data_IF_138151000007
#
_entry.id   IF_138151000007
#
_cell.length_a   1.000
_cell.length_b   1.000
_cell.length_c   1.000
_cell.angle_alpha   90.00
_cell.angle_beta   90.00
_cell.angle_gamma   90.00
#
_symmetry.space_group_name_H-M   'P 1'
#
loop_
_entity.id
_entity.type
_entity.pdbx_description
1 polymer ?
#
# COMPACT_ATOMS: atom_id res chain seq x y z
N UNK A 1 9.34 11.42 -42.00
CA UNK A 1 8.93 12.43 -40.91
C UNK A 1 9.08 11.21 -39.86
N UNK A 2 10.38 10.74 -38.96
CA UNK A 2 10.34 10.21 -37.87
C UNK A 2 9.36 10.70 -36.93
N UNK A 3 8.75 9.51 -36.45
CA UNK A 3 7.95 9.47 -34.84
C UNK A 3 8.33 9.91 -34.15
N UNK A 4 8.15 11.07 -33.38
CA UNK A 4 8.86 11.26 -32.25
C UNK A 4 8.50 10.44 -31.04
N UNK A 5 10.09 10.41 -30.71
CA UNK A 5 9.66 9.15 -29.34
C UNK A 5 8.85 9.13 -28.64
N UNK A 6 8.03 7.93 -28.15
CA UNK A 6 7.58 8.10 -27.37
C UNK A 6 7.79 8.44 -25.83
N UNK A 7 7.18 9.42 -24.90
CA UNK A 7 7.88 8.89 -23.86
C UNK A 7 8.17 8.19 -22.31
N UNK A 8 9.19 8.07 -22.07
CA UNK A 8 9.36 6.91 -21.32
C UNK A 8 9.08 7.11 -20.23
N UNK A 9 8.00 6.22 -19.18
CA UNK A 9 7.53 5.94 -18.25
C UNK A 9 8.60 6.64 -16.96
N UNK A 10 8.57 7.10 -15.87
CA UNK A 10 8.85 7.93 -15.24
C UNK A 10 8.30 7.14 -13.86
N UNK A 11 9.45 6.99 -12.80
CA UNK A 11 9.18 5.95 -11.80
C UNK A 11 9.66 7.22 -10.81
N UNK A 12 9.19 7.48 -9.49
CA UNK A 12 9.80 7.80 -8.22
C UNK A 12 10.67 6.98 -7.57
N UNK A 13 11.94 7.20 -7.08
CA UNK A 13 12.59 6.56 -6.18
C UNK A 13 12.64 7.16 -5.17
N UNK A 14 12.66 7.01 -3.70
CA UNK A 14 12.96 7.37 -2.72
C UNK A 14 14.11 7.05 -1.77
N UNK A 15 15.41 7.77 -1.45
CA UNK A 15 16.63 7.51 -0.75
C UNK A 15 16.65 8.57 0.59
N UNK A 16 18.01 8.04 1.02
CA UNK A 16 18.40 9.33 2.18
C UNK A 16 20.15 8.62 1.99
N UNK A 17 20.60 10.03 2.34
CA UNK A 17 21.86 10.10 2.70
C UNK A 17 22.27 11.26 3.88
N UNK A 18 23.99 11.27 3.97
CA UNK A 18 24.13 11.95 5.49
C UNK A 18 23.76 13.42 5.16
N UNK A 19 23.30 14.11 5.96
CA UNK A 19 22.89 15.92 6.13
C UNK A 19 23.62 16.68 5.46
N UNK A 20 24.71 16.42 4.70
CA UNK A 20 25.88 16.85 3.82
C UNK A 20 25.54 15.98 1.76
N UNK A 21 24.44 15.30 2.01
CA UNK A 21 24.16 14.78 0.77
C UNK A 21 25.49 13.52 0.65
N UNK A 22 26.07 13.31 1.45
CA UNK A 22 27.45 12.04 1.17
C UNK A 22 26.13 10.22 1.92
N UNK A 23 26.52 9.73 0.54
CA UNK A 23 26.35 8.16 1.10
C UNK A 23 27.21 7.34 1.27
N UNK A 24 27.25 5.80 0.89
CA UNK A 24 28.18 5.09 0.65
C UNK A 24 29.08 5.31 -0.25
N UNK A 25 30.33 5.06 0.40
CA UNK A 25 31.95 4.97 -0.49
C UNK A 25 32.19 7.08 -1.21
N UNK A 26 31.68 7.73 -0.30
CA UNK A 26 31.76 9.19 -0.21
C UNK A 26 31.13 9.77 -1.19
N UNK A 27 30.03 8.88 -2.45
CA UNK A 27 29.40 8.95 -3.45
C UNK A 27 28.71 10.40 -2.89
N UNK A 28 28.80 11.93 -3.39
CA UNK A 28 28.22 13.08 -3.45
C UNK A 28 26.75 13.05 -4.51
N UNK A 29 25.64 13.53 -3.44
CA UNK A 29 24.38 12.96 -4.27
C UNK A 29 24.42 14.88 -4.96
N UNK A 30 24.16 15.56 -5.72
CA UNK A 30 23.14 16.56 -6.37
C UNK A 30 21.82 17.10 -4.70
N UNK A 31 21.85 18.02 -4.86
CA UNK A 31 21.16 18.49 -3.84
C UNK A 31 19.47 18.39 -5.11
N UNK A 32 19.58 18.86 -6.57
CA UNK A 32 18.91 18.98 -7.65
C UNK A 32 19.51 18.56 -8.60
N UNK A 33 18.81 17.99 -9.70
CA UNK A 33 19.72 17.81 -10.75
C UNK A 33 19.71 16.67 -10.98
N UNK A 34 20.59 16.12 -12.50
CA UNK A 34 21.33 14.60 -12.91
C UNK A 34 22.10 14.22 -12.03
N UNK A 35 21.98 12.97 -11.73
CA UNK A 35 22.65 12.12 -10.84
C UNK A 35 23.15 10.52 -12.20
N UNK A 36 24.43 10.21 -11.62
CA UNK A 36 24.68 8.73 -12.64
C UNK A 36 25.70 8.13 -11.46
N UNK A 37 25.29 6.67 -11.70
CA UNK A 37 26.63 6.13 -11.21
C UNK A 37 27.83 5.79 -11.79
N UNK A 38 28.96 6.06 -11.13
CA UNK A 38 30.30 5.98 -11.67
C UNK A 38 30.81 4.41 -12.13
N UNK A 39 29.90 3.37 -11.63
CA UNK A 39 30.15 2.07 -11.62
C UNK A 39 28.90 0.92 -11.79
N UNK A 40 28.19 1.42 -12.71
CA UNK A 40 27.28 0.77 -12.76
C UNK A 40 26.98 -0.49 -13.36
N UNK A 41 26.75 -1.98 -12.76
CA UNK A 41 26.40 -3.10 -12.83
C UNK A 41 25.19 -3.34 -13.23
N UNK A 42 24.76 -3.75 -14.49
CA UNK A 42 23.04 -4.29 -14.61
C UNK A 42 22.67 -5.75 -13.91
N UNK A 43 23.58 -6.20 -13.01
CA UNK A 43 23.75 -7.98 -12.56
C UNK A 43 22.23 -7.30 -10.93
N UNK A 44 21.57 -8.09 -11.21
CA UNK A 44 20.36 -8.15 -9.75
C UNK A 44 21.11 -8.20 -8.61
N UNK A 45 22.33 -7.72 -7.95
CA UNK A 45 22.55 -7.88 -6.67
C UNK A 45 22.89 -5.99 -6.35
N UNK A 46 23.31 -5.96 -4.82
CA UNK A 46 23.54 -5.15 -3.82
C UNK A 46 24.69 -4.83 -4.42
N UNK A 47 25.12 -3.47 -4.81
CA UNK A 47 26.34 -2.42 -5.51
C UNK A 47 26.52 -1.85 -6.60
N UNK A 48 27.40 -1.20 -7.09
CA UNK A 48 27.51 -0.78 -8.54
C UNK A 48 26.20 -0.58 -9.52
N UNK A 49 25.58 0.69 -8.36
CA UNK A 49 24.28 1.08 -8.90
C UNK A 49 23.62 2.36 -7.92
N UNK A 50 23.18 3.33 -8.39
CA UNK A 50 22.32 4.31 -7.28
C UNK A 50 21.12 3.47 -6.42
N UNK A 51 20.92 3.47 -5.15
CA UNK A 51 20.08 2.64 -4.77
C UNK A 51 19.22 3.05 -4.04
N UNK A 52 17.61 2.67 -3.89
CA UNK A 52 16.77 3.03 -3.04
C UNK A 52 15.21 2.49 -3.30
N UNK A 53 13.85 2.98 -3.41
CA UNK A 53 12.79 2.18 -3.14
C UNK A 53 11.83 2.90 -3.92
N UNK A 54 11.15 2.53 -4.90
CA UNK A 54 10.75 2.72 -5.96
C UNK A 54 9.05 2.96 -5.09
N UNK A 55 8.69 4.63 -5.59
CA UNK A 55 7.84 4.77 -4.43
C UNK A 55 7.21 5.15 -3.30
N UNK A 56 8.67 4.24 -2.24
CA UNK A 56 8.73 4.29 -1.21
C UNK A 56 8.12 3.07 -0.69
N UNK A 57 7.88 1.95 -1.43
CA UNK A 57 7.70 0.63 -1.60
C UNK A 57 8.91 -0.30 -0.88
N UNK A 58 8.75 -0.93 -0.11
CA UNK A 58 10.05 -1.82 0.36
C UNK A 58 9.92 -1.49 1.63
N UNK A 59 11.39 -2.32 2.39
CA UNK A 59 12.13 -2.27 4.06
C UNK A 59 12.72 -0.73 3.93
N UNK A 60 12.29 0.25 4.70
CA UNK A 60 12.85 1.18 4.66
C UNK A 60 14.50 1.30 5.52
N UNK A 61 14.26 0.03 6.54
CA UNK A 61 15.42 -0.37 6.94
C UNK A 61 16.86 -0.25 6.12
N UNK A 62 16.47 -0.60 4.81
CA UNK A 62 17.67 -0.67 3.60
C UNK A 62 18.04 0.87 3.27
N UNK A 63 17.45 2.01 3.78
CA UNK A 63 17.62 3.11 3.55
C UNK A 63 18.70 3.34 4.25
N UNK A 64 20.09 4.21 4.14
CA UNK A 64 21.03 4.10 4.82
C UNK A 64 21.01 5.79 5.34
N UNK A 65 21.02 6.11 7.04
CA UNK A 65 20.68 7.21 7.71
C UNK A 65 19.01 7.18 7.78
N UNK A 66 18.18 6.30 7.39
CA UNK A 66 16.60 6.30 7.21
C UNK A 66 16.15 7.12 9.11
N UNK A 67 16.83 8.37 9.70
CA UNK A 67 16.45 8.89 10.19
C UNK A 67 15.81 10.33 10.30
N UNK A 68 15.00 11.11 11.41
CA UNK A 68 14.07 12.08 10.38
C UNK A 68 15.07 13.30 10.27
N UNK A 69 16.60 13.14 10.97
CA UNK A 69 17.60 14.31 10.44
C UNK A 69 18.23 13.72 9.27
N UNK A 70 18.30 12.75 8.71
CA UNK A 70 18.63 12.68 7.16
C UNK A 70 18.46 13.41 6.12
N UNK A 71 19.17 13.78 5.17
CA UNK A 71 18.50 14.39 3.83
C UNK A 71 18.05 13.36 3.18
N UNK A 72 16.34 13.69 3.04
CA UNK A 72 16.06 12.72 2.33
C UNK A 72 15.62 13.57 0.92
N UNK A 73 15.39 12.27 -0.06
CA UNK A 73 15.91 12.43 -1.52
C UNK A 73 14.64 11.78 -2.35
N UNK A 74 13.83 12.46 -3.16
CA UNK A 74 12.85 11.93 -4.44
C UNK A 74 14.02 11.87 -5.62
N UNK A 75 14.26 10.90 -6.39
CA UNK A 75 14.56 11.20 -8.00
C UNK A 75 14.08 10.20 -8.84
N UNK A 76 13.74 10.63 -9.71
CA UNK A 76 12.96 10.31 -11.16
C UNK A 76 13.71 9.61 -11.86
N UNK A 77 13.71 8.27 -12.22
CA UNK A 77 14.23 7.37 -13.23
C UNK A 77 13.15 6.82 -14.03
N UNK A 78 14.45 6.81 -15.21
CA UNK A 78 13.24 5.90 -16.46
C UNK A 78 12.60 4.61 -15.75
N UNK A 79 12.00 4.01 -15.74
CA UNK A 79 11.17 2.92 -15.46
C UNK A 79 11.87 1.82 -16.10
N UNK A 80 12.21 1.74 -17.05
CA UNK A 80 13.31 1.17 -17.98
C UNK A 80 14.34 0.46 -17.24
N UNK A 81 15.15 1.66 -16.90
CA UNK A 81 16.51 1.70 -15.99
C UNK A 81 16.59 0.89 -14.57
N UNK A 82 14.99 0.69 -14.14
CA UNK A 82 14.86 -0.12 -12.96
C UNK A 82 16.02 -0.97 -12.74
N UNK A 83 16.24 -1.73 -12.16
CA UNK A 83 16.36 -3.60 -11.79
C UNK A 83 16.21 -3.57 -10.22
N UNK A 84 15.56 -4.17 -10.16
CA UNK A 84 15.26 -5.14 -8.66
C UNK A 84 16.16 -5.98 -8.40
N UNK A 85 16.49 -5.47 -6.78
CA UNK A 85 18.06 -6.27 -6.13
C UNK A 85 17.41 -7.58 -5.36
N UNK A 86 16.10 -7.16 -4.93
CA UNK A 86 15.11 -8.32 -3.48
C UNK A 86 14.37 -7.38 -3.76
N UNK A 87 12.95 -8.13 -2.78
CA UNK A 87 11.82 -7.56 -2.63
C UNK A 87 11.96 -6.03 -2.52
N UNK A 88 12.17 -5.57 -1.59
CA UNK A 88 12.47 -4.62 -1.01
C UNK A 88 13.11 -3.22 -1.29
N UNK A 89 14.26 -3.40 -2.21
CA UNK A 89 14.42 -2.40 -2.83
C UNK A 89 15.11 -2.98 -4.28
N UNK A 90 15.45 -1.40 -5.27
CA UNK A 90 16.02 -1.18 -6.59
C UNK A 90 17.08 -0.57 -6.45
N UNK A 91 18.09 -0.73 -7.66
CA UNK A 91 19.35 -0.01 -8.55
C UNK A 91 18.82 0.64 -9.50
N UNK A 92 19.56 1.71 -10.00
CA UNK A 92 19.24 2.66 -11.51
C UNK A 92 21.00 3.16 -11.86
N UNK A 93 20.86 2.91 -12.57
CA UNK A 93 22.56 3.46 -13.53
C UNK A 93 22.77 5.12 -13.07
N UNK A 94 21.16 6.22 -13.68
CA UNK A 94 20.81 7.38 -13.57
C UNK A 94 19.60 7.77 -13.22
N UNK A 95 19.19 9.40 -12.72
CA UNK A 95 18.25 9.78 -12.48
C UNK A 95 18.59 11.24 -12.95
N UNK A 96 17.25 11.66 -12.30
CA UNK A 96 17.25 13.27 -12.06
C UNK A 96 16.65 13.37 -10.28
N UNK A 97 17.34 13.89 -8.99
CA UNK A 97 17.10 14.21 -8.19
C UNK A 97 16.11 15.78 -8.08
N UNK A 98 15.03 15.82 -7.81
CA UNK A 98 13.65 16.37 -7.85
C UNK A 98 13.39 16.99 -6.77
N UNK A 99 13.84 16.30 -5.65
CA UNK A 99 13.65 16.81 -4.08
C UNK A 99 14.82 16.19 -3.51
N UNK A 100 15.41 17.43 -2.29
CA UNK A 100 16.52 16.86 -1.10
C UNK A 100 15.68 18.29 -0.09
N UNK A 101 15.58 17.30 0.87
CA UNK A 101 15.24 17.71 2.44
C UNK A 101 14.66 16.82 3.20
N UNK A 102 13.42 17.54 3.44
CA UNK A 102 13.16 16.66 4.71
C UNK A 102 11.93 15.10 4.06
N UNK A 103 11.92 14.63 5.49
CA UNK A 103 11.20 12.78 5.13
C UNK A 103 10.13 13.40 4.75
N UNK A 104 8.68 14.38 5.54
CA UNK A 104 7.43 14.14 5.63
C UNK A 104 7.36 15.02 3.98
N UNK A 105 8.58 16.01 3.00
CA UNK A 105 8.10 15.94 2.06
C UNK A 105 8.27 15.37 0.79
N UNK A 106 9.15 14.55 0.76
CA UNK A 106 9.88 13.63 -0.14
C UNK A 106 9.03 12.18 -0.03
N UNK A 107 8.28 11.75 1.31
CA UNK A 107 7.14 11.10 1.57
C UNK A 107 5.75 11.93 0.70
N UNK A 108 5.33 12.69 0.98
CA UNK A 108 4.03 13.15 0.22
C UNK A 108 4.61 13.29 -1.28
N UNK A 109 5.80 13.90 -1.81
CA UNK A 109 5.94 13.38 -3.06
C UNK A 109 5.95 12.20 -4.33
N UNK A 110 6.12 11.29 -3.55
CA UNK A 110 5.89 10.06 -3.77
C UNK A 110 4.65 9.50 -4.01
N UNK A 111 3.60 9.67 -2.87
CA UNK A 111 2.33 9.36 -2.48
C UNK A 111 1.41 10.24 -3.22
N UNK A 112 1.84 11.64 -3.65
CA UNK A 112 1.09 12.00 -4.73
C UNK A 112 0.41 11.83 -5.65
N UNK A 113 1.66 10.67 -6.62
CA UNK A 113 0.62 10.16 -7.43
C UNK A 113 -0.39 9.19 -7.15
N UNK A 114 -1.73 9.91 -6.76
CA UNK A 114 -2.74 8.87 -6.87
C UNK A 114 -3.14 8.02 -8.13
N UNK A 115 -2.91 8.76 -9.03
CA UNK A 115 -3.95 7.54 -10.25
C UNK A 115 -2.91 6.65 -10.24
N UNK A 116 -1.26 6.51 -9.89
CA UNK A 116 -0.60 4.88 -10.03
C UNK A 116 -0.81 4.04 -8.61
N UNK A 117 -1.22 4.50 -7.38
CA UNK A 117 -1.63 4.32 -6.23
C UNK A 117 -3.34 3.92 -6.97
N UNK A 118 -4.02 4.24 -7.30
CA UNK A 118 -5.37 3.85 -8.07
C UNK A 118 -5.40 2.75 -8.93
N UNK A 119 -4.07 2.97 -10.31
CA UNK A 119 -3.65 1.71 -11.30
C UNK A 119 -3.16 0.47 -10.08
N UNK A 120 -2.52 0.63 -9.46
CA UNK A 120 -1.60 -0.45 -8.09
C UNK A 120 -3.00 -1.23 -7.41
N UNK A 121 -3.86 -0.64 -6.82
CA UNK A 121 -4.68 -0.81 -5.75
C UNK A 121 -6.02 -2.11 -7.03
N UNK A 122 -6.43 -1.19 -8.32
CA UNK A 122 -6.79 -2.16 -9.42
C UNK A 122 -6.56 -3.21 -10.00
N UNK A 123 -4.88 -3.02 -10.10
CA UNK A 123 -4.09 -4.59 -10.47
C UNK A 123 -3.99 -5.77 -9.48
N UNK A 124 -4.09 -4.64 -8.24
CA UNK A 124 -4.07 -6.13 -7.36
C UNK A 124 -5.51 -6.71 -7.04
N UNK A 125 -6.88 -6.01 -7.28
CA UNK A 125 -8.01 -6.24 -7.17
C UNK A 125 -8.14 -6.94 -8.33
N UNK A 126 -7.48 -7.22 -9.24
CA UNK A 126 -7.74 -8.32 -10.44
C UNK A 126 -7.10 -9.33 -10.10
N UNK A 127 -5.60 -8.98 -9.90
CA UNK A 127 -4.76 -10.32 -9.61
C UNK A 127 -5.53 -11.27 -8.43
N UNK A 128 -6.00 -10.58 -7.09
CA UNK A 128 -6.83 -11.03 -6.10
C UNK A 128 -7.98 -11.85 -6.68
N UNK A 129 -8.98 -11.18 -7.54
CA UNK A 129 -10.13 -11.87 -7.93
C UNK A 129 -9.42 -13.34 -9.17
N UNK A 130 -8.30 -12.79 -9.97
CA UNK A 130 -7.61 -14.07 -10.86
C UNK A 130 -7.60 -15.02 -9.96
N UNK A 131 -7.13 -15.37 -8.91
CA UNK A 131 -6.29 -16.28 -7.68
C UNK A 131 -7.67 -16.56 -7.01
N UNK A 132 -9.17 -15.94 -7.42
CA UNK A 132 -10.17 -16.23 -6.38
C UNK A 132 -11.11 -17.22 -7.35
N UNK A 133 -10.66 -17.97 -8.53
CA UNK A 133 -10.83 -18.64 -9.76
C UNK A 133 -10.56 -20.09 -9.43
N UNK A 134 -10.14 -20.47 -7.76
CA UNK A 134 -10.34 -21.76 -7.66
C UNK A 134 -10.94 -22.22 -7.11
N UNK A 135 -12.08 -22.78 -7.88
CA UNK A 135 -13.34 -23.56 -7.65
C UNK A 135 -14.74 -23.13 -7.22
N UNK A 136 -15.62 -22.55 -8.22
CA UNK A 136 -16.99 -22.85 -8.03
C UNK A 136 -17.38 -22.14 -7.50
N UNK A 137 -17.25 -20.89 -6.61
CA UNK A 137 -18.48 -19.99 -6.29
C UNK A 137 -17.88 -18.96 -6.14
N UNK A 138 -18.35 -17.62 -6.61
CA UNK A 138 -18.19 -16.15 -6.35
C UNK A 138 -18.12 -15.92 -5.07
N UNK A 139 -16.75 -15.93 -4.10
CA UNK A 139 -16.75 -15.05 -2.82
C UNK A 139 -16.46 -13.89 -3.27
N UNK A 140 -17.26 -13.35 -2.82
CA UNK A 140 -17.08 -11.76 -2.29
C UNK A 140 -16.91 -11.48 -1.03
N UNK A 141 -15.20 -10.81 -0.75
CA UNK A 141 -15.02 -10.51 0.57
C UNK A 141 -14.97 -9.01 1.06
N UNK A 142 -15.51 -8.45 1.66
CA UNK A 142 -15.30 -6.77 1.82
C UNK A 142 -14.95 -6.39 3.45
N UNK A 143 -13.78 -5.69 3.40
CA UNK A 143 -13.03 -6.02 4.65
C UNK A 143 -12.78 -4.12 4.93
N UNK A 144 -12.98 -2.99 6.01
CA UNK A 144 -12.21 -2.51 6.40
C UNK A 144 -11.89 -2.38 7.72
N UNK A 145 -11.18 -1.21 7.55
CA UNK A 145 -10.19 -1.26 9.05
C UNK A 145 -10.44 0.06 10.26
N UNK A 146 -11.35 1.02 9.51
CA UNK A 146 -11.55 2.16 9.97
C UNK A 146 -12.99 2.18 10.80
N UNK A 147 -12.64 3.43 11.88
CA UNK A 147 -13.82 3.59 12.87
C UNK A 147 -14.73 4.38 12.18
N UNK A 148 -16.31 3.65 12.48
CA UNK A 148 -17.60 3.79 11.74
C UNK A 148 -17.36 4.01 10.45
N UNK A 149 -16.39 3.04 9.82
CA UNK A 149 -16.84 1.90 8.43
C UNK A 149 -17.58 1.10 8.06
N UNK A 150 -18.11 1.05 6.89
CA UNK A 150 -18.87 -0.09 6.46
C UNK A 150 -18.39 -1.59 5.54
N UNK A 151 -18.56 -2.18 5.55
CA UNK A 151 -18.23 -3.40 4.97
C UNK A 151 -19.28 -4.03 4.06
N UNK A 152 -19.33 -4.32 2.98
CA UNK A 152 -20.97 -5.18 2.08
C UNK A 152 -20.76 -6.06 1.28
N UNK A 153 -20.77 -6.89 1.80
CA UNK A 153 -20.24 -8.06 0.32
C UNK A 153 -21.45 -8.53 -0.06
N UNK A 154 -21.69 -8.52 -1.40
CA UNK A 154 -22.92 -8.97 -2.24
C UNK A 154 -23.28 -10.31 -2.78
N UNK A 155 -23.99 -11.30 -2.72
CA UNK A 155 -23.82 -12.63 -3.15
C UNK A 155 -24.00 -13.61 -2.50
N UNK A 156 -24.17 -14.62 -2.74
CA UNK A 156 -24.42 -16.10 -1.99
C UNK A 156 -22.64 -16.08 -1.17
N UNK A 157 -22.64 -16.56 0.39
CA UNK A 157 -21.22 -16.97 0.44
C UNK A 157 -20.34 -16.12 1.17
N UNK A 158 -20.60 -14.97 0.88
CA UNK A 158 -19.82 -13.93 1.21
C UNK A 158 -19.34 -13.59 2.67
N UNK A 159 -18.27 -12.89 2.49
CA UNK A 159 -17.60 -12.52 3.85
C UNK A 159 -17.42 -11.11 3.73
N UNK A 160 -18.07 -10.35 4.88
CA UNK A 160 -17.53 -8.84 5.34
C UNK A 160 -17.64 -8.73 6.43
N UNK A 161 -16.06 -7.73 6.52
CA UNK A 161 -15.42 -7.90 8.38
C UNK A 161 -15.59 -6.14 8.27
N UNK A 162 -15.27 -5.30 9.47
CA UNK A 162 -14.84 -4.56 10.07
C UNK A 162 -14.04 -4.53 11.65
N UNK A 163 -12.71 -4.13 11.55
CA UNK A 163 -12.01 -3.78 12.61
C UNK A 163 -12.10 -2.95 13.00
N UNK A 164 -12.55 -1.78 12.75
CA UNK A 164 -12.84 -0.42 13.24
C UNK A 164 -13.83 -0.55 14.28
N UNK A 165 -13.88 0.11 15.22
CA UNK A 165 -15.17 0.32 16.13
C UNK A 165 -16.81 0.81 15.76
N UNK A 166 -17.35 0.96 15.94
CA UNK A 166 -18.73 1.36 15.83
C UNK A 166 -19.04 1.15 13.98
N UNK A 167 -18.82 0.08 13.75
CA UNK A 167 -18.73 -0.27 11.92
C UNK A 167 -19.89 -0.82 11.88
N UNK A 168 -20.47 -1.09 10.45
CA UNK A 168 -21.45 -1.95 9.85
C UNK A 168 -21.20 -2.88 8.95
N UNK A 169 -21.92 -3.89 8.72
CA UNK A 169 -21.50 -4.91 7.24
C UNK A 169 -22.85 -5.28 7.47
N UNK A 170 -22.39 -5.85 5.93
CA UNK A 170 -23.70 -6.92 5.60
C UNK A 170 -23.13 -7.92 4.34
N UNK A 171 -23.51 -9.00 4.88
CA UNK A 171 -23.46 -10.25 3.81
C UNK A 171 -24.60 -10.79 2.61
N UNK A 172 -24.56 -11.79 1.86
CA UNK A 172 -25.57 -11.95 1.03
C UNK A 172 -25.81 -13.33 1.68
N UNK A 173 -26.83 -14.36 1.08
CA UNK A 173 -27.01 -15.18 1.66
C UNK A 173 -26.07 -16.79 1.56
N UNK A 174 -26.01 -16.85 2.98
CA UNK A 174 -25.21 -17.73 3.46
C UNK A 174 -23.53 -17.10 3.47
N UNK A 175 -23.50 -16.23 3.76
CA UNK A 175 -22.51 -15.50 3.93
C UNK A 175 -22.55 -15.50 5.51
N UNK A 176 -21.20 -14.80 6.25
CA UNK A 176 -21.19 -13.92 7.22
C UNK A 176 -20.71 -12.41 7.41
N UNK A 177 -20.56 -12.05 8.52
CA UNK A 177 -20.05 -10.99 9.10
C UNK A 177 -19.23 -11.10 10.32
N UNK A 178 -18.10 -9.84 10.54
CA UNK A 178 -17.66 -9.85 11.83
C UNK A 178 -17.53 -8.31 11.98
N UNK A 179 -17.72 -7.65 12.92
CA UNK A 179 -17.30 -6.40 13.99
C UNK A 179 -16.58 -6.04 14.88
N UNK A 180 -15.94 -5.26 14.97
CA UNK A 180 -15.89 -5.03 16.55
C UNK A 180 -15.95 -4.19 17.01
N UNK A 181 -16.09 -4.28 18.32
CA UNK A 181 -17.00 -3.38 19.42
C UNK A 181 -15.81 -3.27 20.67
N UNK A 182 -16.26 -1.73 21.63
CA UNK A 182 -15.07 -2.49 22.35
C UNK A 182 -16.34 -2.77 23.66
N UNK A 183 -16.12 -3.49 24.64
CA UNK A 183 -17.03 -3.95 26.23
C UNK A 183 -16.11 -3.19 26.99
N UNK A 184 -17.14 -1.97 27.60
CA UNK A 184 -16.82 -1.08 28.16
C UNK A 184 -16.62 -2.43 29.73
N UNK A 185 -17.33 -3.22 30.18
CA UNK A 185 -17.14 -4.06 31.25
C UNK A 185 -16.10 -4.78 31.09
N UNK A 186 -15.30 -5.50 29.99
CA UNK A 186 -14.34 -6.09 30.28
C UNK A 186 -13.04 -5.61 29.75
N UNK A 187 -13.57 -3.97 29.67
CA UNK A 187 -12.16 -3.04 29.05
C UNK A 187 -11.46 -3.33 27.65
N UNK A 188 -11.56 -4.35 27.17
CA UNK A 188 -11.30 -4.78 26.24
C UNK A 188 -12.20 -5.21 24.86
N UNK A 189 -11.68 -4.71 23.71
CA UNK A 189 -11.94 -4.87 22.21
C UNK A 189 -12.51 -6.79 22.33
N UNK A 190 -13.81 -6.81 21.57
CA UNK A 190 -14.41 -7.86 21.41
C UNK A 190 -14.58 -7.98 19.60
N UNK A 191 -15.07 -8.88 19.40
CA UNK A 191 -15.85 -9.46 17.75
C UNK A 191 -16.48 -9.94 17.94
N UNK A 192 -18.07 -9.62 17.23
CA UNK A 192 -19.18 -9.95 17.12
C UNK A 192 -19.69 -10.20 15.71
N UNK A 193 -19.67 -11.87 15.66
CA UNK A 193 -19.79 -12.31 14.27
C UNK A 193 -21.45 -12.83 13.93
N UNK A 194 -22.21 -12.55 12.83
CA UNK A 194 -23.39 -12.85 12.33
C UNK A 194 -23.49 -13.99 11.39
N UNK A 195 -24.08 -15.08 11.02
CA UNK A 195 -23.85 -15.66 10.18
C UNK A 195 -25.60 -15.68 9.22
N UNK A 196 -25.69 -15.40 8.00
CA UNK A 196 -26.71 -15.33 7.66
C UNK A 196 -27.52 -16.02 7.30
N UNK A 197 -28.87 -15.89 7.52
CA UNK A 197 -29.66 -17.22 8.22
C UNK A 197 -29.81 -18.41 9.27
N UNK A 198 -29.06 -17.78 10.76
CA UNK A 198 -29.32 -18.10 11.53
C UNK A 198 -29.31 -16.81 12.52
N UNK A 199 -29.64 -17.08 13.69
CA UNK A 199 -30.34 -16.20 14.56
C UNK A 199 -30.88 -14.88 14.54
N UNK A 200 -31.77 -15.10 13.20
CA UNK A 200 -32.77 -14.15 12.36
C UNK A 200 -31.59 -12.87 11.77
N UNK A 201 -30.35 -13.49 11.33
CA UNK A 201 -29.71 -12.69 10.94
C UNK A 201 -30.17 -12.72 9.29
N UNK A 202 -30.71 -11.71 8.38
CA UNK A 202 -31.31 -11.27 7.15
C UNK A 202 -29.87 -11.09 6.13
N UNK A 203 -30.29 -11.50 4.99
CA UNK A 203 -28.79 -11.54 3.91
C UNK A 203 -29.83 -9.87 3.32
N UNK A 204 -28.19 -9.19 2.22
CA UNK A 204 -28.06 -8.11 2.64
C UNK A 204 -28.56 -6.71 3.28
N UNK A 205 -28.86 -7.60 4.28
CA UNK A 205 -29.08 -6.12 5.69
C UNK A 205 -27.67 -6.18 6.38
N UNK A 206 -27.85 -4.29 6.52
CA UNK A 206 -26.84 -4.03 7.13
C UNK A 206 -27.03 -4.15 8.66
N UNK A 207 -25.89 -4.41 9.72
CA UNK A 207 -25.81 -4.49 11.12
C UNK A 207 -24.88 -4.07 11.64
N UNK A 208 -25.18 -3.66 12.59
CA UNK A 208 -23.86 -2.98 13.89
C UNK A 208 -24.08 -3.53 15.08
N UNK A 209 -22.74 -3.53 15.70
CA UNK A 209 -22.98 -3.97 17.75
C UNK A 209 -23.37 -3.12 18.61
N UNK A 210 -24.05 -3.51 19.09
CA UNK A 210 -24.34 -2.02 20.17
C UNK A 210 -24.03 -2.33 21.21
N UNK A 211 -23.65 -1.72 22.19
CA UNK A 211 -23.22 -1.29 23.83
C UNK A 211 -22.83 -2.95 24.63
N UNK A 212 -23.91 -3.51 24.22
CA UNK A 212 -24.17 -5.00 24.95
C UNK A 212 -23.36 -5.97 24.16
N UNK A 213 -22.85 -5.54 22.76
CA UNK A 213 -22.40 -7.20 21.67
C UNK A 213 -23.34 -7.55 20.66
N UNK A 214 -24.43 -7.15 20.80
CA UNK A 214 -25.58 -7.94 20.43
C UNK A 214 -25.59 -6.77 18.98
N UNK A 215 -25.98 -7.80 18.00
CA UNK A 215 -26.27 -7.59 16.61
C UNK A 215 -27.45 -6.95 16.75
N UNK A 216 -27.57 -5.71 15.79
CA UNK A 216 -28.97 -4.39 15.76
C UNK A 216 -28.80 -4.33 14.21
N UNK A 217 -30.22 -4.76 13.71
CA UNK A 217 -30.33 -4.08 12.04
C UNK A 217 -30.30 -2.49 12.16
N UNK A 218 -29.30 -2.24 11.34
CA UNK A 218 -29.24 -0.48 10.91
C UNK A 218 -30.44 -0.21 9.67
N UNK A 219 -31.45 0.43 10.41
CA UNK A 219 -32.42 1.16 9.68
C UNK A 219 -31.76 2.36 8.47
#
# INVERSE_FOLDING_TARGET
>A
MAKAPTPKEKVLVIRTSAADGTSYNKFKWPALGPVECPDWDPAPKCGNGLHGLVWGDGDWSFLSNATMDALWQVVEVDADLIVAIDKDKVKFPRGVVVYSGDMATAVKMVLANEQRILATVASISKEAQKKSKVGGRPKQTAASSGNSSTATAKGKGTIAMVAGIAGKASAGANGCFALAWYDSKAKRNRIAIGYVGEDGIKADTLYAVNSNGELTEVR
#
